data_IF_907833097490
#
_entry.id   IF_907833097490
#
_cell.length_a   1.000
_cell.length_b   1.000
_cell.length_c   1.000
_cell.angle_alpha   90.00
_cell.angle_beta   90.00
_cell.angle_gamma   90.00
#
_symmetry.space_group_name_H-M   'P 1'
#
loop_
_entity.id
_entity.type
_entity.pdbx_description
1 polymer ?
#
# COMPACT_ATOMS: atom_id res chain seq x y z
N UNK A 1 -14.25 12.40 -72.05
CA UNK A 1 -14.26 11.31 -70.75
C UNK A 1 -13.66 11.50 -69.67
N UNK A 2 -14.68 12.31 -68.84
CA UNK A 2 -14.27 13.21 -67.44
C UNK A 2 -14.51 11.82 -66.16
N UNK A 3 -13.15 11.59 -65.58
CA UNK A 3 -13.05 10.41 -64.69
C UNK A 3 -12.94 10.85 -63.69
N UNK A 4 -13.87 10.53 -62.74
CA UNK A 4 -14.53 11.32 -61.50
C UNK A 4 -13.81 10.02 -60.59
N UNK A 5 -12.51 11.03 -59.65
CA UNK A 5 -11.92 10.18 -59.01
C UNK A 5 -12.65 10.20 -57.20
N UNK A 6 -13.38 9.35 -56.77
CA UNK A 6 -14.04 8.95 -55.59
C UNK A 6 -13.16 9.23 -54.25
N UNK A 7 -12.73 10.12 -53.73
CA UNK A 7 -11.91 9.82 -52.47
C UNK A 7 -12.50 9.21 -51.35
N UNK A 8 -12.24 8.04 -51.32
CA UNK A 8 -12.68 7.24 -49.90
C UNK A 8 -11.97 7.75 -49.03
N UNK A 9 -12.59 8.48 -47.96
CA UNK A 9 -12.13 9.01 -46.58
C UNK A 9 -12.53 7.96 -45.22
N UNK A 10 -10.79 6.94 -45.18
CA UNK A 10 -11.18 6.12 -43.81
C UNK A 10 -11.30 7.01 -42.91
N UNK A 11 -12.71 7.20 -42.18
CA UNK A 11 -12.47 7.62 -40.63
C UNK A 11 -12.10 6.62 -39.75
N UNK A 12 -10.99 6.91 -39.08
CA UNK A 12 -10.70 5.91 -38.00
C UNK A 12 -11.17 5.95 -36.81
N UNK A 13 -12.15 5.42 -36.84
CA UNK A 13 -12.70 5.62 -35.51
C UNK A 13 -11.81 4.86 -34.11
N UNK A 14 -11.30 6.16 -33.31
CA UNK A 14 -10.61 6.09 -32.87
C UNK A 14 -11.37 5.71 -31.55
N UNK A 15 -11.21 4.03 -30.99
CA UNK A 15 -11.89 3.23 -30.41
C UNK A 15 -11.57 3.77 -28.71
N UNK A 16 -11.74 4.78 -28.15
CA UNK A 16 -11.03 5.52 -27.04
C UNK A 16 -11.83 4.27 -25.70
N UNK A 17 -10.86 3.08 -25.33
CA UNK A 17 -11.43 2.25 -24.38
C UNK A 17 -11.22 2.95 -23.18
N UNK A 18 -12.24 2.97 -22.86
CA UNK A 18 -12.58 3.73 -21.09
C UNK A 18 -11.71 2.63 -20.72
N UNK A 19 -10.63 3.14 -19.91
CA UNK A 19 -10.00 2.25 -19.28
C UNK A 19 -10.48 2.34 -18.05
N UNK A 20 -11.57 0.92 -17.74
CA UNK A 20 -12.48 0.36 -16.59
C UNK A 20 -11.03 0.31 -15.36
N UNK A 21 -11.69 1.20 -14.76
CA UNK A 21 -11.15 0.94 -13.04
C UNK A 21 -10.97 -0.07 -13.12
N UNK A 22 -9.48 -0.72 -12.69
CA UNK A 22 -8.80 -1.94 -12.76
C UNK A 22 -8.95 -2.60 -11.21
N UNK A 23 -9.54 -3.56 -11.09
CA UNK A 23 -9.66 -4.43 -10.02
C UNK A 23 -8.50 -5.40 -9.87
N UNK A 24 -6.96 -5.14 -9.60
CA UNK A 24 -6.11 -5.18 -9.58
C UNK A 24 -5.13 -5.22 -7.96
N UNK A 25 -5.47 -4.36 -7.05
CA UNK A 25 -5.10 -4.45 -5.89
C UNK A 25 -5.88 -5.12 -4.92
N UNK A 26 -4.79 -6.28 -4.17
CA UNK A 26 -5.45 -7.00 -3.07
C UNK A 26 -4.58 -6.29 -1.80
N UNK A 27 -5.30 -6.06 -0.71
CA UNK A 27 -4.33 -6.56 1.10
C UNK A 27 -4.58 -7.80 1.52
N UNK A 28 -3.85 -7.82 2.47
CA UNK A 28 -3.56 -8.85 3.12
C UNK A 28 -3.34 -8.49 4.87
N UNK A 29 -3.46 -8.89 5.59
CA UNK A 29 -3.10 -9.04 6.71
C UNK A 29 -2.40 -10.46 8.08
N UNK A 30 -1.86 -10.47 9.10
CA UNK A 30 -1.66 -11.29 10.20
C UNK A 30 -3.00 -12.42 9.70
N UNK A 31 -4.15 -12.23 9.79
CA UNK A 31 -5.05 -12.60 10.26
C UNK A 31 -5.46 -13.35 8.77
N UNK A 32 -4.96 -13.50 7.70
CA UNK A 32 -5.03 -14.29 6.37
C UNK A 32 -3.61 -15.13 6.40
N UNK A 33 -4.24 -16.55 7.09
CA UNK A 33 -3.61 -17.06 7.83
C UNK A 33 -2.76 -18.91 6.68
N UNK A 34 -3.67 -18.30 5.77
CA UNK A 34 -3.50 -19.44 4.37
C UNK A 34 -2.02 -19.11 3.87
N UNK A 35 -1.45 -19.96 3.37
CA UNK A 35 -0.20 -19.53 2.01
C UNK A 35 -0.46 -19.01 0.99
N UNK A 36 -0.58 -17.83 0.59
CA UNK A 36 -0.85 -17.43 -0.27
C UNK A 36 -0.42 -17.75 -1.62
N UNK A 37 -1.00 -17.79 -2.80
CA UNK A 37 -0.49 -18.61 -4.24
C UNK A 37 -0.20 -17.31 -5.03
N UNK A 38 1.02 -16.57 -4.84
CA UNK A 38 1.34 -15.20 -5.18
C UNK A 38 1.13 -14.99 -6.92
N UNK A 39 1.99 -16.30 -7.59
CA UNK A 39 1.87 -16.82 -8.72
C UNK A 39 0.80 -16.88 -9.55
N UNK A 40 -0.58 -17.65 -8.79
CA UNK A 40 -2.13 -17.34 -9.55
C UNK A 40 -2.21 -15.94 -9.19
N UNK A 41 -2.21 -15.34 -7.99
CA UNK A 41 -2.65 -14.58 -7.59
C UNK A 41 -2.32 -13.38 -9.21
N UNK A 42 -1.29 -13.03 -9.60
CA UNK A 42 -0.40 -12.67 -10.92
C UNK A 42 -0.99 -12.85 -11.93
N UNK A 43 -1.07 -13.99 -12.25
CA UNK A 43 -1.80 -14.65 -13.35
C UNK A 43 -3.31 -14.32 -13.19
N UNK A 44 -4.12 -14.37 -12.27
CA UNK A 44 -5.53 -13.29 -12.56
C UNK A 44 -5.62 -11.96 -12.49
N UNK A 45 -4.59 -11.61 -12.59
CA UNK A 45 -4.41 -9.79 -13.47
C UNK A 45 -3.75 -8.74 -12.01
N UNK A 46 -3.84 -9.67 -11.03
CA UNK A 46 -3.69 -8.30 -9.72
C UNK A 46 -1.93 -8.16 -10.20
N UNK A 47 -2.08 -6.53 -10.13
CA UNK A 47 -0.69 -6.22 -9.89
C UNK A 47 0.10 -5.81 -8.63
N UNK A 48 -0.53 -5.45 -7.83
CA UNK A 48 -0.11 -4.82 -6.58
C UNK A 48 -0.61 -5.71 -5.30
N UNK A 49 -0.03 -5.70 -4.13
CA UNK A 49 -0.34 -6.05 -2.92
C UNK A 49 -0.21 -5.07 -1.68
N UNK A 50 -0.98 -4.64 -0.94
CA UNK A 50 -0.52 -4.16 -0.03
C UNK A 50 -0.68 -4.69 1.41
N UNK A 51 0.29 -4.92 2.32
CA UNK A 51 0.46 -5.89 2.97
C UNK A 51 0.52 -4.99 4.66
N UNK A 52 -0.16 -5.36 5.71
CA UNK A 52 -0.05 -5.11 6.69
C UNK A 52 1.80 -5.47 7.14
N UNK A 53 2.09 -4.62 7.97
CA UNK A 53 3.64 -4.69 8.68
C UNK A 53 3.51 -4.29 9.71
N UNK A 54 2.86 -3.45 10.81
CA UNK A 54 2.93 -2.85 11.91
C UNK A 54 1.10 -2.96 12.05
N UNK A 55 1.05 -2.79 13.75
CA UNK A 55 -0.68 -2.75 14.12
C UNK A 55 0.23 -2.47 15.44
N UNK A 56 -1.38 -1.92 16.37
CA UNK A 56 -1.12 -1.67 17.48
C UNK A 56 0.25 -2.27 18.47
N UNK A 57 0.12 -1.55 19.70
CA UNK A 57 1.80 -1.89 20.55
C UNK A 57 3.03 -2.17 20.09
N UNK A 58 3.08 -1.72 18.65
CA UNK A 58 4.48 -1.72 18.20
C UNK A 58 4.57 -3.32 17.56
N UNK A 59 3.69 -3.92 17.73
CA UNK A 59 3.54 -5.06 17.08
C UNK A 59 3.97 -5.26 15.24
N UNK A 60 4.71 -6.31 15.26
CA UNK A 60 5.26 -6.37 13.72
C UNK A 60 4.11 -7.58 12.85
N UNK A 61 3.68 -7.73 11.95
CA UNK A 61 3.35 -8.34 11.38
C UNK A 61 4.22 -9.35 10.56
N UNK A 62 4.20 -11.00 11.47
CA UNK A 62 5.32 -11.98 11.09
C UNK A 62 5.05 -12.36 10.04
N UNK A 63 3.77 -11.94 9.13
CA UNK A 63 4.33 -12.64 7.47
C UNK A 63 4.64 -12.15 6.57
N UNK A 64 4.46 -10.70 7.25
CA UNK A 64 5.13 -9.20 6.08
C UNK A 64 6.30 -9.78 5.22
N UNK A 65 7.35 -9.64 5.61
CA UNK A 65 8.34 -9.70 4.89
C UNK A 65 8.41 -11.29 3.93
N UNK A 66 8.18 -12.33 4.74
CA UNK A 66 8.02 -14.24 3.62
C UNK A 66 7.25 -13.34 2.92
N UNK A 67 5.83 -13.09 2.70
CA UNK A 67 5.42 -12.44 1.44
C UNK A 67 5.36 -11.39 0.95
N UNK A 68 6.33 -10.13 1.63
CA UNK A 68 7.12 -9.45 0.40
C UNK A 68 7.64 -10.27 -0.57
N UNK A 69 8.88 -10.72 0.13
CA UNK A 69 9.45 -11.89 -0.94
C UNK A 69 8.96 -12.52 -2.06
N UNK A 70 7.48 -12.93 -1.85
CA UNK A 70 7.18 -14.12 -2.58
C UNK A 70 6.19 -13.55 -3.20
N UNK A 71 5.70 -12.45 -3.39
CA UNK A 71 4.55 -11.66 -4.24
C UNK A 71 5.79 -10.97 -5.25
N UNK A 72 6.72 -10.43 -4.62
CA UNK A 72 8.26 -9.40 -5.55
C UNK A 72 8.51 -10.24 -6.57
N UNK A 73 8.91 -11.70 -6.01
CA UNK A 73 9.26 -12.64 -6.86
C UNK A 73 8.22 -12.98 -8.27
N UNK A 74 6.40 -12.81 -7.59
CA UNK A 74 5.70 -13.07 -8.83
C UNK A 74 5.41 -11.81 -9.79
N UNK A 75 6.71 -11.13 -9.45
CA UNK A 75 6.32 -9.47 -10.41
C UNK A 75 4.74 -8.68 -9.86
N UNK A 76 4.81 -9.19 -8.34
CA UNK A 76 3.57 -8.02 -8.01
C UNK A 76 4.36 -6.65 -7.19
N UNK A 77 4.19 -5.32 -7.58
CA UNK A 77 3.73 -4.35 -6.68
C UNK A 77 3.96 -4.50 -5.33
N UNK A 78 4.59 -3.86 -4.70
CA UNK A 78 4.97 -4.05 -2.90
C UNK A 78 3.82 -2.74 -2.49
N UNK A 79 3.06 -2.60 -1.31
CA UNK A 79 3.07 -1.92 -0.40
C UNK A 79 2.80 -2.14 0.93
N UNK A 80 3.10 -1.32 1.94
CA UNK A 80 2.78 -1.79 3.26
C UNK A 80 1.52 -0.51 4.23
N UNK A 81 1.17 -1.26 4.72
CA UNK A 81 -0.03 -0.52 6.04
C UNK A 81 0.91 -0.83 7.73
N UNK A 82 0.11 0.71 8.28
CA UNK A 82 0.59 0.38 9.56
C UNK A 82 -1.04 0.78 10.26
N UNK A 83 -1.44 -0.55 10.53
CA UNK A 83 -2.95 0.08 11.83
C UNK A 83 -2.97 1.02 12.92
N UNK A 84 -3.16 2.05 13.24
CA UNK A 84 -2.98 3.43 13.65
C UNK A 84 -3.67 3.16 15.32
N UNK A 85 -3.08 3.47 16.03
CA UNK A 85 -3.73 3.59 17.64
C UNK A 85 -3.32 5.14 18.06
N UNK A 86 -4.18 5.32 19.27
CA UNK A 86 -4.26 6.77 20.37
C UNK A 86 -2.67 6.93 21.11
N UNK A 87 -1.88 5.90 20.81
CA UNK A 87 -0.74 6.51 21.37
C UNK A 87 0.17 7.27 20.49
N UNK A 88 1.75 7.53 20.66
CA UNK A 88 2.32 8.10 19.95
C UNK A 88 2.46 7.98 18.45
N UNK A 89 2.20 9.05 17.64
CA UNK A 89 1.81 8.87 16.12
C UNK A 89 3.29 9.01 16.03
N UNK A 90 4.25 9.89 16.27
CA UNK A 90 5.76 10.41 15.79
C UNK A 90 6.53 8.37 15.76
N UNK A 91 6.43 8.06 17.17
CA UNK A 91 6.91 6.09 17.28
C UNK A 91 6.24 5.33 16.41
N UNK A 92 4.55 5.36 15.91
CA UNK A 92 4.33 4.50 15.58
C UNK A 92 4.69 4.60 13.75
N UNK A 93 4.76 5.87 13.67
CA UNK A 93 5.93 6.38 12.05
C UNK A 93 6.84 5.52 11.95
N UNK A 94 8.14 6.12 13.00
CA UNK A 94 9.03 5.40 12.76
C UNK A 94 9.63 3.90 12.87
N UNK A 95 8.47 3.62 13.99
CA UNK A 95 8.50 1.68 13.85
C UNK A 95 8.10 1.38 12.15
N UNK A 96 6.67 1.83 12.01
CA UNK A 96 6.73 1.39 10.62
C UNK A 96 7.72 1.75 9.29
N UNK A 97 8.57 2.18 9.71
CA UNK A 97 9.75 2.98 8.36
C UNK A 97 10.47 2.03 8.63
N UNK A 98 11.09 1.43 10.33
CA UNK A 98 11.99 0.68 10.10
C UNK A 98 11.34 -1.14 9.99
N UNK A 99 10.18 -0.94 10.03
CA UNK A 99 10.19 -2.55 9.58
C UNK A 99 9.76 -2.44 8.10
N UNK A 100 9.34 -1.78 7.64
CA UNK A 100 9.42 -1.53 5.77
C UNK A 100 10.65 -1.81 5.46
N UNK A 101 12.15 -0.92 5.98
CA UNK A 101 12.66 -0.45 5.33
C UNK A 101 14.10 -2.09 6.05
N UNK A 102 13.58 -2.69 7.23
CA UNK A 102 14.58 -4.01 7.31
C UNK A 102 14.46 -4.74 6.69
N UNK A 103 13.19 -5.21 5.68
CA UNK A 103 12.61 -6.12 4.97
C UNK A 103 12.97 -5.84 3.56
N UNK A 104 12.94 -3.86 3.02
CA UNK A 104 13.61 -4.19 1.67
C UNK A 104 14.74 -4.63 1.49
N UNK A 105 14.59 -5.59 0.60
CA UNK A 105 16.08 -6.53 -0.14
C UNK A 105 16.30 -5.73 -1.06
N UNK A 106 15.79 -4.77 -1.62
CA UNK A 106 16.02 -3.69 -2.69
C UNK A 106 15.51 -4.01 -4.08
N UNK A 107 15.90 -4.11 -4.79
CA UNK A 107 16.06 -3.92 -5.97
C UNK A 107 16.40 -4.70 -6.90
N UNK A 108 16.65 -5.90 -6.82
CA UNK A 108 16.86 -7.00 -7.66
C UNK A 108 15.71 -7.94 -8.22
N UNK A 109 14.05 -7.34 -7.60
CA UNK A 109 13.41 -8.03 -8.08
C UNK A 109 11.78 -6.67 -8.35
N UNK A 110 12.33 -5.78 -8.22
CA UNK A 110 11.30 -4.47 -8.23
C UNK A 110 11.91 -3.49 -7.85
N UNK A 111 12.50 -2.13 -8.80
CA UNK A 111 12.71 -1.01 -8.05
C UNK A 111 11.61 0.08 -8.09
N UNK A 112 10.23 -0.50 -7.63
CA UNK A 112 9.32 0.32 -7.39
C UNK A 112 8.90 0.93 -6.20
N UNK A 113 9.63 0.78 -5.29
CA UNK A 113 9.58 1.47 -3.99
C UNK A 113 8.37 0.53 -3.29
N UNK A 114 7.90 0.59 -1.87
CA UNK A 114 7.14 0.33 -0.89
C UNK A 114 6.13 1.18 -0.98
N UNK A 115 5.01 1.15 -1.48
CA UNK A 115 3.52 1.93 -0.83
C UNK A 115 3.76 2.40 0.74
N UNK A 116 3.37 3.34 1.47
CA UNK A 116 3.16 3.65 2.55
C UNK A 116 1.65 3.52 3.28
N UNK A 117 0.79 3.62 3.97
CA UNK A 117 -0.40 3.73 4.25
C UNK A 117 -0.75 3.50 5.84
N UNK A 118 -1.44 4.56 6.10
CA UNK A 118 -1.81 4.45 7.44
C UNK A 118 -3.28 4.30 7.58
N UNK A 119 -3.16 3.22 7.93
CA UNK A 119 -4.84 2.22 8.14
C UNK A 119 -5.50 3.16 9.43
N UNK A 120 -6.41 4.24 9.00
CA UNK A 120 -7.33 5.03 10.11
C UNK A 120 -8.03 4.67 10.65
N UNK A 121 -8.73 3.69 11.01
CA UNK A 121 -9.74 2.65 11.27
C UNK A 121 -10.17 2.72 12.81
N UNK A 122 -11.61 2.85 13.15
CA UNK A 122 -11.69 2.79 14.32
C UNK A 122 -11.05 1.31 14.83
N UNK A 123 -10.64 1.48 16.52
CA UNK A 123 -9.59 0.29 17.00
C UNK A 123 -10.46 -0.14 17.64
N UNK A 124 -11.21 -1.24 18.04
CA UNK A 124 -12.12 -1.67 18.77
C UNK A 124 -11.26 -3.09 19.35
N UNK A 125 -10.04 -3.28 18.60
CA UNK A 125 -9.59 -4.74 19.24
C UNK A 125 -7.92 -4.80 19.82
N UNK A 126 -7.90 -3.54 20.14
CA UNK A 126 -6.26 -3.66 20.18
C UNK A 126 -6.20 -2.63 21.57
N UNK A 127 -5.54 -2.67 22.75
CA UNK A 127 -5.51 -1.73 23.43
C UNK A 127 -4.87 -0.44 22.78
N UNK A 128 -4.82 0.57 23.44
CA UNK A 128 -4.36 1.92 23.07
C UNK A 128 -5.17 2.98 22.25
N UNK A 129 -6.10 2.37 22.13
CA UNK A 129 -7.37 3.33 21.55
C UNK A 129 -7.64 3.63 20.32
N UNK A 130 -8.16 4.36 19.78
CA UNK A 130 -8.48 4.58 18.49
C UNK A 130 -8.04 6.29 17.65
N UNK A 131 -7.02 5.66 16.92
CA UNK A 131 -6.26 6.96 16.96
C UNK A 131 -7.26 9.00 16.45
N UNK A 132 -6.94 9.96 16.66
CA UNK A 132 -7.41 11.11 16.54
C UNK A 132 -6.92 11.81 15.31
N UNK A 133 -7.93 12.80 14.56
CA UNK A 133 -7.30 13.32 13.58
C UNK A 133 -5.95 14.37 13.89
N UNK A 134 -5.65 14.87 14.62
CA UNK A 134 -4.50 15.17 15.42
C UNK A 134 -2.84 14.21 15.11
N UNK A 135 -3.43 12.92 15.93
CA UNK A 135 -2.21 12.13 15.66
C UNK A 135 -2.23 11.69 14.67
N UNK A 136 -3.15 11.55 13.49
CA UNK A 136 -2.89 10.69 11.70
C UNK A 136 -2.56 11.88 11.31
N UNK A 137 -2.31 12.81 11.49
CA UNK A 137 -1.78 13.91 11.17
C UNK A 137 -0.27 14.49 11.61
N UNK A 138 0.36 14.22 12.63
CA UNK A 138 1.51 13.83 12.92
C UNK A 138 2.19 12.61 12.73
N UNK A 139 1.22 11.66 12.74
CA UNK A 139 2.17 10.20 11.53
C UNK A 139 2.15 10.45 10.39
N UNK A 140 1.39 10.93 9.46
CA UNK A 140 1.81 11.44 8.13
C UNK A 140 2.32 12.22 7.52
N UNK A 141 3.10 13.49 8.59
CA UNK A 141 3.84 14.58 8.64
C UNK A 141 5.31 13.82 8.52
N UNK A 142 4.84 12.54 9.77
CA UNK A 142 6.62 12.08 10.61
C UNK A 142 6.70 11.00 8.90
N UNK A 143 6.09 10.67 8.35
CA UNK A 143 6.28 9.76 6.74
C UNK A 143 7.02 10.69 6.12
N UNK A 144 5.90 11.72 6.19
CA UNK A 144 6.87 12.57 4.29
C UNK A 144 8.11 13.17 5.51
N UNK A 145 8.23 13.62 6.49
CA UNK A 145 9.87 14.44 6.71
C UNK A 145 10.82 13.16 6.40
N UNK A 146 10.52 11.82 6.63
CA UNK A 146 11.77 10.79 6.72
C UNK A 146 11.76 10.59 5.31
N UNK A 147 10.20 10.49 4.45
CA UNK A 147 10.70 9.64 3.39
C UNK A 147 10.23 10.64 1.59
N UNK A 148 9.94 11.98 2.40
CA UNK A 148 10.06 12.71 1.56
C UNK A 148 8.51 12.97 0.59
N UNK A 149 7.95 11.65 0.89
CA UNK A 149 6.57 11.17 0.07
C UNK A 149 5.43 11.45 1.26
N UNK A 150 4.40 12.20 1.07
CA UNK A 150 2.83 11.63 1.79
C UNK A 150 2.61 10.01 1.86
N UNK A 151 2.09 9.10 2.65
CA UNK A 151 1.72 8.17 2.48
C UNK A 151 -0.09 7.89 2.14
N UNK A 152 -0.38 7.01 1.79
CA UNK A 152 -2.03 7.28 1.52
C UNK A 152 -2.63 7.02 2.68
N UNK A 153 -3.84 7.54 3.27
CA UNK A 153 -4.99 7.28 4.38
C UNK A 153 -5.97 6.41 3.60
N UNK A 154 -6.12 5.51 4.79
CA UNK A 154 -7.63 4.32 4.62
C UNK A 154 -7.99 4.36 5.58
N UNK A 155 -9.67 4.15 5.32
CA UNK A 155 -10.56 4.30 6.02
C UNK A 155 -11.63 3.64 5.55
N UNK A 156 -13.38 3.13 6.25
CA UNK A 156 -14.04 3.17 6.16
C UNK A 156 -14.82 4.97 5.45
N UNK A 157 -15.91 5.19 3.89
CA UNK A 157 -16.15 6.32 3.71
C UNK A 157 -17.11 6.80 4.74
N UNK A 158 -17.39 6.65 5.58
CA UNK A 158 -18.25 7.12 6.48
C UNK A 158 -17.51 7.56 7.72
N UNK A 159 -16.61 6.59 8.33
CA UNK A 159 -15.59 6.89 9.17
C UNK A 159 -15.22 8.18 8.88
N UNK A 160 -14.15 8.04 7.60
CA UNK A 160 -13.47 9.19 7.75
C UNK A 160 -14.65 10.71 6.91
N UNK A 161 -15.41 10.68 6.80
CA UNK A 161 -16.41 11.59 6.44
C UNK A 161 -16.66 12.28 8.31
N UNK A 162 -17.17 11.12 8.83
CA UNK A 162 -17.25 11.84 9.91
C UNK A 162 -16.45 12.25 10.88
N UNK A 163 -14.84 11.77 10.98
CA UNK A 163 -14.18 11.85 12.14
C UNK A 163 -13.64 13.11 11.28
N UNK A 164 -13.66 13.59 9.97
CA UNK A 164 -12.63 14.50 9.48
C UNK A 164 -13.72 15.66 9.14
N UNK A 165 -14.95 15.84 9.63
CA UNK A 165 -16.16 16.96 9.69
C UNK A 165 -16.54 17.04 11.56
N UNK A 166 -15.82 16.63 12.11
CA UNK A 166 -16.16 16.58 13.61
C UNK A 166 -15.68 17.74 14.13
N UNK A 167 -16.45 18.15 15.20
CA UNK A 167 -16.05 19.62 15.87
C UNK A 167 -14.48 19.71 16.23
N UNK A 168 -13.70 20.52 16.19
CA UNK A 168 -11.95 20.42 16.75
C UNK A 168 -11.38 20.12 15.67
N UNK A 169 -11.67 19.93 14.57
CA UNK A 169 -10.75 19.67 13.27
C UNK A 169 -10.38 20.98 12.64
N UNK A 170 -9.54 20.96 12.21
CA UNK A 170 -8.96 21.92 11.60
C UNK A 170 -9.34 22.50 10.01
N UNK A 171 -9.08 23.21 9.73
CA UNK A 171 -8.92 23.39 8.44
C UNK A 171 -7.49 23.05 7.76
N UNK A 172 -6.57 23.25 8.37
CA UNK A 172 -5.15 22.97 7.95
C UNK A 172 -4.83 21.59 8.25
N UNK A 173 -5.52 20.99 9.39
CA UNK A 173 -5.57 19.15 9.33
C UNK A 173 -6.15 18.70 8.18
N UNK A 174 -7.43 19.15 7.88
CA UNK A 174 -7.60 18.64 6.75
C UNK A 174 -6.89 18.48 5.41
N UNK A 175 -6.51 19.67 5.21
CA UNK A 175 -6.10 19.87 4.30
C UNK A 175 -4.00 19.10 4.09
N UNK A 176 -3.59 19.04 5.29
CA UNK A 176 -2.76 17.72 5.39
C UNK A 176 -2.71 16.54 4.97
N UNK A 177 -4.20 16.65 5.51
CA UNK A 177 -4.59 15.00 4.77
C UNK A 177 -4.74 14.80 3.85
N UNK A 178 -5.83 15.71 3.42
CA UNK A 178 -5.45 15.60 2.28
C UNK A 178 -3.98 16.11 0.96
N UNK A 179 -3.29 15.99 1.08
CA UNK A 179 -1.79 15.63 0.33
C UNK A 179 -1.59 14.53 0.24
N UNK A 180 -2.46 13.60 1.21
CA UNK A 180 -2.47 12.24 1.05
C UNK A 180 -2.80 11.35 -0.11
N UNK A 181 -2.82 10.50 -0.55
CA UNK A 181 -3.72 9.27 -1.54
C UNK A 181 -4.10 8.86 -0.52
N UNK A 182 -6.04 8.93 -1.09
CA UNK A 182 -6.90 8.16 -0.49
C UNK A 182 -7.52 6.63 -0.84
N UNK A 183 -7.19 5.90 0.23
CA UNK A 183 -7.71 4.09 0.44
C UNK A 183 -9.31 4.26 0.83
N UNK A 184 -10.27 3.99 0.35
CA UNK A 184 -11.13 4.28 0.92
C UNK A 184 -12.48 2.98 0.95
N UNK A 185 -12.68 2.53 2.26
CA UNK A 185 -13.52 1.20 1.79
C UNK A 185 -14.90 1.45 2.04
N UNK A 186 -15.76 0.81 1.06
CA UNK A 186 -17.12 0.72 1.21
C UNK A 186 -18.18 -0.70 -0.21
N UNK A 187 -18.58 -1.33 0.98
CA UNK A 187 -18.86 -2.58 0.74
C UNK A 187 -19.90 -2.53 -0.18
N UNK A 188 -20.94 -1.10 -0.12
CA UNK A 188 -22.11 -1.14 -0.75
C UNK A 188 -21.92 -0.69 -2.25
N UNK A 189 -21.25 0.26 -2.55
CA UNK A 189 -21.36 1.28 -3.49
C UNK A 189 -19.95 2.20 -3.56
N UNK A 190 -20.19 2.25 -5.18
CA UNK A 190 -18.84 3.27 -5.19
C UNK A 190 -19.05 4.46 -4.10
N UNK A 191 -17.68 5.00 -3.86
CA UNK A 191 -17.40 6.10 -2.91
C UNK A 191 -18.08 7.42 -3.45
N UNK A 192 -18.66 7.94 -2.93
CA UNK A 192 -19.05 9.51 -2.95
C UNK A 192 -18.50 10.57 -2.04
N UNK A 193 -18.36 9.83 -1.22
CA UNK A 193 -17.86 11.31 0.12
C UNK A 193 -16.37 11.04 0.30
N UNK A 194 -15.35 12.13 -0.26
CA UNK A 194 -14.33 12.02 -0.32
C UNK A 194 -13.81 12.72 0.12
N UNK A 195 -14.26 14.07 0.50
CA UNK A 195 -13.73 15.11 1.09
C UNK A 195 -13.16 14.95 2.05
N UNK A 196 -11.81 15.54 2.59
CA UNK A 196 -11.27 16.75 1.81
C UNK A 196 -10.35 16.39 0.83
N UNK A 197 -10.18 15.07 0.57
CA UNK A 197 -9.86 14.96 -0.77
C UNK A 197 -10.79 14.73 -2.55
N UNK A 198 -10.29 15.27 -3.37
CA UNK A 198 -11.21 15.65 -4.63
C UNK A 198 -11.41 14.40 -5.01
N UNK A 199 -11.00 13.21 -5.05
CA UNK A 199 -11.25 12.06 -5.62
C UNK A 199 -10.99 11.03 -4.59
N UNK A 200 -10.93 9.48 -4.60
CA UNK A 200 -10.43 8.15 -3.89
C UNK A 200 -9.72 7.63 -5.32
N UNK A 201 -8.20 6.95 -4.27
CA UNK A 201 -7.32 6.46 -5.71
C UNK A 201 -7.49 4.99 -5.54
N UNK A 202 -7.22 4.10 -4.66
CA UNK A 202 -7.89 3.29 -4.38
C UNK A 202 -9.55 3.12 -3.84
N UNK A 203 -10.50 1.74 -4.18
CA UNK A 203 -11.48 1.72 -3.41
C UNK A 203 -11.66 -0.24 -3.20
N UNK A 204 -11.38 -0.14 -1.49
CA UNK A 204 -12.09 -1.23 -0.63
C UNK A 204 -13.28 -1.98 -1.21
N UNK A 205 -13.55 -2.68 -1.96
CA UNK A 205 -15.15 -2.75 -2.03
C UNK A 205 -15.79 -4.30 -1.64
N UNK A 206 -14.83 -5.49 -1.13
CA UNK A 206 -14.80 -5.91 -0.49
C UNK A 206 -13.64 -6.32 0.84
N UNK A 207 -13.94 -6.92 1.76
CA UNK A 207 -13.49 -7.14 3.05
C UNK A 207 -14.34 -7.45 4.49
N UNK A 208 -13.16 -8.55 4.71
CA UNK A 208 -13.88 -9.27 5.71
C UNK A 208 -15.43 -10.24 5.64
N UNK A 209 -15.55 -10.92 3.58
CA UNK A 209 -16.03 -11.28 3.15
C UNK A 209 -17.61 -10.23 2.90
N UNK A 210 -17.80 -9.24 3.08
CA UNK A 210 -18.46 -8.65 3.18
C UNK A 210 -18.54 -7.88 1.61
N UNK A 211 -19.30 -7.70 0.70
CA UNK A 211 -20.04 -7.03 -0.57
C UNK A 211 -20.87 -7.36 -1.03
N UNK A 212 -22.05 -6.22 -0.96
CA UNK A 212 -22.94 -6.30 -2.12
C UNK A 212 -23.29 -6.17 -3.11
N UNK A 213 -22.20 -5.38 -3.52
CA UNK A 213 -21.85 -5.73 -5.49
C UNK A 213 -22.19 -7.00 -5.94
N UNK A 214 -22.62 -6.66 -7.27
CA UNK A 214 -22.67 -7.65 -8.33
C UNK A 214 -21.79 -8.10 -8.80
N UNK A 215 -21.64 -9.76 -8.26
CA UNK A 215 -20.01 -10.70 -8.25
C UNK A 215 -19.79 -10.43 -9.39
N UNK A 216 -20.31 -10.72 -10.74
CA UNK A 216 -19.75 -10.86 -11.78
C UNK A 216 -19.43 -9.60 -12.15
N UNK A 217 -18.82 -8.66 -11.36
CA UNK A 217 -18.13 -7.33 -11.41
C UNK A 217 -17.14 -7.35 -10.68
N UNK A 218 -18.01 -7.67 -9.26
CA UNK A 218 -16.59 -7.49 -7.96
C UNK A 218 -16.66 -9.00 -7.75
N UNK A 219 -16.15 -9.54 -8.00
CA UNK A 219 -15.39 -10.97 -7.86
C UNK A 219 -14.61 -10.79 -5.73
N UNK A 220 -15.12 -11.93 -5.33
CA UNK A 220 -14.89 -12.16 -3.65
C UNK A 220 -13.60 -12.95 -3.60
N UNK A 221 -12.76 -13.32 -4.43
CA UNK A 221 -12.01 -14.26 -4.32
C UNK A 221 -10.97 -13.60 -5.47
N UNK A 222 -9.67 -14.42 -5.00
CA UNK A 222 -8.36 -14.60 -6.15
C UNK A 222 -7.55 -15.18 -5.77
N UNK A 223 -6.68 -16.15 -6.43
CA UNK A 223 -5.73 -17.18 -6.34
C UNK A 223 -6.43 -18.07 -5.64
N UNK A 224 -6.00 -18.80 -4.55
CA UNK A 224 -6.68 -19.75 -3.18
C UNK A 224 -7.07 -19.14 -1.91
N UNK A 225 -7.33 -17.35 -2.18
CA UNK A 225 -7.91 -16.90 -1.17
C UNK A 225 -9.43 -16.62 -1.23
N UNK A 226 -10.50 -17.18 -0.47
CA UNK A 226 -12.25 -17.41 -0.73
C UNK A 226 -13.06 -15.58 -0.95
N UNK A 227 -12.50 -14.76 0.42
CA UNK A 227 -12.83 -14.16 0.66
C UNK A 227 -11.51 -12.69 1.11
N UNK A 228 -11.67 -12.60 -0.47
CA UNK A 228 -10.24 -12.09 -0.46
C UNK A 228 -10.54 -10.30 -0.52
N UNK A 229 -9.72 -9.38 0.21
CA UNK A 229 -9.58 -7.81 0.00
C UNK A 229 -9.33 -7.27 -0.44
N UNK A 230 -10.43 -6.93 -1.72
CA UNK A 230 -10.09 -6.62 -3.55
C UNK A 230 -10.22 -4.97 -3.18
N UNK A 231 -9.49 -4.34 -4.19
CA UNK A 231 -9.62 -3.30 -4.69
C UNK A 231 -9.41 -2.83 -5.92
N UNK A 232 -10.10 -2.04 -6.54
CA UNK A 232 -10.29 -0.76 -7.22
C UNK A 232 -9.43 0.04 -7.71
N UNK A 233 -8.50 0.48 -8.54
CA UNK A 233 -7.81 1.56 -9.08
C UNK A 233 -8.73 2.69 -9.63
N UNK A 234 -8.97 3.60 -9.07
CA UNK A 234 -9.75 4.79 -10.36
C UNK A 234 -8.56 5.07 -11.42
N UNK A 235 -8.35 3.95 -11.98
CA UNK A 235 -7.37 4.30 -13.80
C UNK A 235 -7.34 3.23 -14.29
N UNK A 236 -6.33 3.18 -15.58
CA UNK A 236 -5.96 1.77 -16.17
C UNK A 236 -4.67 1.56 -15.29
N UNK A 237 -4.29 0.03 -16.03
CA UNK A 237 -3.29 -0.45 -15.06
C UNK A 237 -1.90 0.14 -15.64
N UNK A 238 -1.80 0.76 -16.53
CA UNK A 238 -0.13 1.27 -16.79
C UNK A 238 -0.42 3.05 -15.65
N UNK A 239 -1.93 3.60 -15.59
CA UNK A 239 -1.94 4.69 -14.67
C UNK A 239 -1.74 3.95 -13.17
N UNK A 240 -1.89 2.28 -12.91
CA UNK A 240 -1.73 2.08 -11.54
C UNK A 240 -0.19 2.30 -11.15
N UNK A 241 0.61 1.25 -12.47
CA UNK A 241 2.20 1.45 -12.31
C UNK A 241 2.88 2.46 -12.02
N UNK A 242 2.35 4.33 -12.93
CA UNK A 242 2.61 5.33 -12.77
C UNK A 242 2.18 5.91 -11.49
N UNK A 243 1.34 5.29 -10.91
CA UNK A 243 0.86 5.98 -9.55
C UNK A 243 1.71 5.39 -8.52
N UNK A 244 2.35 4.15 -8.75
CA UNK A 244 2.95 3.34 -7.60
C UNK A 244 4.38 3.75 -7.32
N UNK A 245 4.88 3.86 -8.63
CA UNK A 245 6.29 4.66 -9.21
C UNK A 245 6.37 6.31 -8.49
N UNK A 246 5.19 6.65 -8.54
CA UNK A 246 5.23 8.28 -7.68
C UNK A 246 5.23 8.50 -6.53
N UNK A 247 4.42 7.69 -6.11
CA UNK A 247 4.04 7.33 -4.27
C UNK A 247 4.40 6.80 -3.69
N UNK A 248 5.70 5.50 -4.21
CA UNK A 248 6.26 4.40 -3.35
C UNK A 248 7.37 5.26 -2.69
N UNK A 249 7.59 4.93 -1.67
CA UNK A 249 9.26 4.92 -0.74
C UNK A 249 10.14 4.10 -0.94
N UNK A 250 11.49 4.27 -1.53
CA UNK A 250 12.53 3.49 -1.79
C UNK A 250 13.23 3.59 -0.18
N UNK A 251 13.55 2.59 0.24
CA UNK A 251 14.54 2.80 1.57
C UNK A 251 15.68 3.00 0.73
N UNK A 252 16.65 3.73 1.74
CA UNK A 252 18.18 3.70 1.64
C UNK A 252 18.58 1.90 1.29
N UNK A 253 19.30 1.48 0.90
CA UNK A 253 19.87 0.10 0.95
C UNK A 253 21.28 0.39 1.71
N UNK A 254 21.11 0.13 3.40
CA UNK A 254 23.04 0.33 3.68
C UNK A 254 23.51 -0.07 2.92
N UNK A 255 24.83 -0.05 2.83
CA UNK A 255 25.94 -0.38 2.00
C UNK A 255 26.31 -1.40 3.33
N UNK A 256 26.03 -2.97 3.23
CA UNK A 256 26.41 -3.57 4.07
C UNK A 256 27.69 -3.34 4.20
N UNK A 257 28.19 -3.32 5.57
CA UNK A 257 29.03 -2.92 5.84
C UNK A 257 30.32 -3.99 6.14
N UNK A 258 30.99 -3.50 5.09
CA UNK A 258 32.12 -4.05 4.78
C UNK A 258 32.83 -4.65 5.83
N UNK A 259 32.94 -5.68 5.93
CA UNK A 259 33.33 -7.07 7.09
C UNK A 259 35.00 -6.73 6.48
N UNK A 260 35.70 -5.67 7.18
CA UNK A 260 36.93 -5.57 7.03
C UNK A 260 38.10 -6.91 7.13
N UNK A 261 38.47 -7.35 6.24
CA UNK A 261 39.31 -8.58 6.45
C UNK A 261 40.28 -8.67 7.41
N UNK A 262 39.87 -9.78 8.60
CA UNK A 262 40.55 -9.78 9.40
C UNK A 262 42.39 -8.87 9.73
N UNK A 263 42.64 -7.84 10.58
CA UNK A 263 43.77 -7.76 10.78
C UNK A 263 44.37 -8.93 11.47
N UNK A 264 46.02 -9.19 11.07
CA UNK A 264 46.88 -10.16 11.25
C UNK A 264 46.73 -10.48 12.55
N UNK A 265 46.35 -11.39 13.12
CA UNK A 265 47.15 -11.81 14.27
C UNK A 265 48.43 -12.25 14.77
N UNK A 266 49.10 -11.45 15.73
CA UNK A 266 50.73 -11.70 16.15
C UNK A 266 51.16 -12.72 16.49
N UNK A 267 51.74 -13.67 15.49
CA UNK A 267 52.44 -15.09 16.44
C UNK A 267 52.31 -15.54 17.74
N UNK A 268 52.25 -16.16 18.00
CA UNK A 268 51.96 -16.95 19.12
C UNK A 268 53.91 -17.63 19.34
N UNK A 269 54.89 -17.40 20.25
CA UNK A 269 55.93 -17.13 20.60
C UNK A 269 55.31 -18.38 21.03
N UNK A 270 56.29 -20.02 20.37
CA UNK A 270 56.14 -20.91 21.64
C UNK A 270 57.76 -20.52 22.55
N UNK A 271 57.48 -20.54 23.38
CA UNK A 271 58.99 -21.10 24.60
C UNK A 271 58.59 -22.50 25.06
N UNK A 272 59.27 -22.90 24.80
CA UNK A 272 60.27 -24.12 25.32
C UNK A 272 60.93 -24.17 26.25
N UNK A 273 60.59 -24.66 27.22
CA UNK A 273 61.98 -25.09 28.35
C UNK A 273 61.51 -25.41 29.96
N UNK A 274 61.72 -26.45 30.33
CA UNK A 274 62.01 -27.10 31.53
C UNK A 274 60.90 -27.30 32.50
#
# INVERSE_FOLDING_TARGET
MKIFVTRISLVLLVLQVCAFASNSVVNLSHYDLMRVDFVRMKNEGVVGVIHEATYPRFDRDSYYGSRQDAATRAGLLWGAYHFGDATDPVRQADHFLEMVASRWHGQILRPDGVLLVLDFEKNDHYPGGTMRVDQAVAFVERIRQRTGKYPGVYGGENRLRTVLNGRGVSPLQRQILANCWLWVANYHSEPRHTAPWDHWHLWQYTGDGKCDLPRARFPKSVANIRKAERNIFRGSLAGLEDFWRAHAWKPAVEAAAQEKPGGNMPGARVAADR
#
